data_IF_952771463019
#
_entry.id   IF_952771463019
#
_cell.length_a   1.000
_cell.length_b   1.000
_cell.length_c   1.000
_cell.angle_alpha   90.00
_cell.angle_beta   90.00
_cell.angle_gamma   90.00
#
_symmetry.space_group_name_H-M   'P 1'
#
loop_
_entity.id
_entity.type
_entity.pdbx_description
1 polymer ?
#
# COMPACT_ATOMS: atom_id res chain seq x y z
N UNK A 1 -3.26 -20.48 -11.47
CA UNK A 1 -4.02 -19.35 -9.83
C UNK A 1 -3.85 -19.30 -8.36
N UNK A 2 -3.62 -18.40 -7.46
CA UNK A 2 -3.25 -18.61 -5.90
C UNK A 2 -4.62 -17.36 -5.89
N UNK A 3 -4.98 -18.35 -5.52
CA UNK A 3 -6.85 -17.56 -4.47
C UNK A 3 -6.26 -17.30 -2.74
N UNK A 4 -6.07 -15.85 -2.33
CA UNK A 4 -5.69 -15.95 -0.96
C UNK A 4 -7.18 -15.17 -0.34
N UNK A 5 -7.83 -15.60 0.19
CA UNK A 5 -9.16 -15.40 0.85
C UNK A 5 -8.84 -14.71 1.78
N UNK A 6 -9.60 -13.22 2.38
CA UNK A 6 -9.16 -12.57 3.18
C UNK A 6 -10.54 -12.48 4.13
N UNK A 7 -11.81 -12.49 3.98
CA UNK A 7 -13.00 -12.99 4.10
C UNK A 7 -14.03 -13.86 3.54
N UNK A 8 -14.93 -13.83 3.87
CA UNK A 8 -16.28 -14.79 3.40
C UNK A 8 -16.79 -14.10 1.67
N UNK A 9 -16.99 -13.04 2.17
CA UNK A 9 -17.40 -12.13 0.93
C UNK A 9 -15.97 -11.65 -0.08
N UNK A 10 -14.80 -11.84 0.15
CA UNK A 10 -13.60 -11.02 -0.58
C UNK A 10 -12.66 -11.93 -0.57
N UNK A 11 -12.11 -12.14 -1.62
CA UNK A 11 -10.44 -12.87 -1.68
C UNK A 11 -9.68 -11.79 -2.59
N UNK A 12 -8.67 -12.27 -2.79
CA UNK A 12 -7.55 -11.68 -3.91
C UNK A 12 -6.88 -13.06 -4.43
N UNK A 13 -6.27 -12.43 -5.55
CA UNK A 13 -5.11 -12.99 -6.39
C UNK A 13 -4.14 -12.52 -6.92
N UNK A 14 -2.98 -12.49 -7.29
CA UNK A 14 -1.98 -12.75 -8.30
C UNK A 14 -2.63 -12.71 -9.50
N UNK A 15 -1.64 -12.18 -10.43
CA UNK A 15 -2.06 -12.46 -11.85
C UNK A 15 -3.00 -13.41 -11.95
N UNK A 16 -4.20 -12.93 -12.90
CA UNK A 16 -4.96 -14.39 -13.64
C UNK A 16 -4.86 -14.09 -15.11
N UNK A 17 -5.34 -15.33 -15.77
CA UNK A 17 -5.71 -15.71 -17.09
C UNK A 17 -6.73 -15.65 -17.04
N UNK A 18 -7.15 -15.87 -18.71
CA UNK A 18 -8.54 -16.05 -18.82
C UNK A 18 -9.21 -17.46 -18.53
N UNK A 19 -7.88 -18.31 -18.90
CA UNK A 19 -8.72 -19.62 -18.45
C UNK A 19 -8.95 -19.98 -16.93
N UNK A 20 -8.20 -18.91 -16.08
CA UNK A 20 -8.42 -19.16 -14.81
C UNK A 20 -10.00 -18.39 -14.28
N UNK A 21 -10.72 -17.80 -15.10
CA UNK A 21 -11.96 -17.35 -15.12
C UNK A 21 -13.13 -18.39 -14.76
N UNK A 22 -12.82 -19.38 -15.62
CA UNK A 22 -14.06 -20.56 -15.16
C UNK A 22 -13.68 -21.37 -13.65
N UNK A 23 -12.73 -21.31 -13.25
CA UNK A 23 -12.28 -22.34 -11.84
C UNK A 23 -12.81 -21.06 -10.60
N UNK A 24 -12.90 -19.71 -11.09
CA UNK A 24 -13.16 -18.30 -10.22
C UNK A 24 -14.57 -18.84 -10.16
N UNK A 25 -15.40 -18.87 -11.65
CA UNK A 25 -16.60 -19.02 -11.60
C UNK A 25 -17.21 -20.40 -10.50
N UNK A 26 -16.71 -21.30 -10.58
CA UNK A 26 -16.86 -22.44 -9.77
C UNK A 26 -16.71 -22.60 -8.58
N UNK A 27 -16.15 -21.34 -7.80
CA UNK A 27 -15.54 -21.45 -6.76
C UNK A 27 -16.55 -20.35 -6.04
N UNK A 28 -17.52 -20.25 -7.06
CA UNK A 28 -18.93 -19.36 -6.44
C UNK A 28 -18.56 -17.98 -6.43
N UNK A 29 -17.42 -16.98 -6.55
CA UNK A 29 -17.55 -15.68 -6.56
C UNK A 29 -18.43 -15.38 -8.24
N UNK A 30 -18.80 -13.91 -7.84
CA UNK A 30 -20.17 -13.27 -8.64
C UNK A 30 -19.03 -12.27 -9.38
N UNK A 31 -18.19 -11.89 -8.92
CA UNK A 31 -17.69 -10.38 -9.50
C UNK A 31 -16.28 -10.80 -9.60
N UNK A 32 -15.65 -9.88 -10.49
CA UNK A 32 -14.09 -9.84 -10.54
C UNK A 32 -13.52 -8.24 -11.03
N UNK A 33 -12.56 -7.51 -9.84
CA UNK A 33 -12.11 -6.53 -10.05
C UNK A 33 -10.55 -6.71 -10.34
N UNK A 34 -9.92 -5.99 -11.36
CA UNK A 34 -9.01 -5.61 -11.50
C UNK A 34 -8.35 -4.65 -11.52
N UNK A 35 -7.41 -5.06 -10.30
CA UNK A 35 -6.88 -3.46 -9.84
C UNK A 35 -5.03 -3.39 -10.66
N UNK A 36 -4.97 -3.83 -12.18
CA UNK A 36 -3.65 -3.95 -12.24
C UNK A 36 -3.82 -3.09 -13.70
N UNK A 37 -3.48 -2.17 -14.03
CA UNK A 37 -3.40 -1.06 -15.84
C UNK A 37 -2.96 -2.22 -16.80
N UNK A 38 -3.22 -2.15 -17.72
CA UNK A 38 -2.97 -2.44 -19.38
C UNK A 38 -1.80 -2.55 -19.44
N UNK A 39 -0.80 -3.14 -19.63
CA UNK A 39 0.67 -2.60 -20.62
C UNK A 39 1.59 -2.54 -19.59
N UNK A 40 1.60 -3.00 -18.09
CA UNK A 40 2.14 -3.05 -16.73
C UNK A 40 3.36 -4.19 -17.35
N UNK A 41 2.99 -5.57 -18.00
CA UNK A 41 3.77 -6.26 -18.07
C UNK A 41 3.76 -7.08 -19.55
N UNK A 42 4.86 -7.88 -20.17
CA UNK A 42 5.04 -8.43 -21.55
C UNK A 42 3.89 -9.51 -21.24
N UNK A 43 4.02 -10.16 -19.93
CA UNK A 43 3.40 -11.39 -19.45
C UNK A 43 1.64 -11.11 -19.08
N UNK A 44 1.35 -10.04 -19.21
CA UNK A 44 -0.37 -9.66 -19.10
C UNK A 44 -1.10 -9.69 -19.77
N UNK A 45 -1.96 -10.48 -19.49
CA UNK A 45 -3.46 -10.49 -20.35
C UNK A 45 -3.92 -9.24 -20.26
N UNK A 46 -4.61 -8.58 -21.28
CA UNK A 46 -5.40 -7.38 -21.28
C UNK A 46 -6.47 -7.48 -20.20
N UNK A 47 -7.07 -6.77 -19.76
CA UNK A 47 -8.48 -6.39 -19.13
C UNK A 47 -9.70 -7.18 -19.73
N UNK A 48 -9.64 -6.72 -21.01
CA UNK A 48 -11.14 -7.06 -21.93
C UNK A 48 -10.87 -8.86 -22.09
N UNK A 49 -9.97 -9.30 -21.90
CA UNK A 49 -9.63 -10.77 -22.04
C UNK A 49 -10.47 -11.53 -21.13
N UNK A 50 -9.99 -10.68 -19.97
CA UNK A 50 -10.97 -11.11 -18.77
C UNK A 50 -12.23 -10.92 -18.12
N UNK A 51 -12.41 -9.69 -19.10
CA UNK A 51 -14.21 -9.58 -19.10
C UNK A 51 -14.81 -10.63 -19.79
N UNK A 52 -14.43 -10.82 -20.83
CA UNK A 52 -15.10 -11.50 -22.15
C UNK A 52 -15.21 -12.59 -21.38
N UNK A 53 -14.07 -13.38 -20.58
CA UNK A 53 -14.44 -14.65 -20.10
C UNK A 53 -15.02 -14.83 -19.00
N UNK A 54 -14.95 -13.61 -18.13
CA UNK A 54 -15.91 -13.58 -16.78
C UNK A 54 -17.75 -13.37 -17.88
N UNK A 55 -17.89 -12.83 -18.45
CA UNK A 55 -18.90 -12.67 -19.27
C UNK A 55 -19.70 -14.11 -19.82
N UNK A 56 -18.64 -15.04 -20.02
CA UNK A 56 -18.55 -16.67 -20.54
C UNK A 56 -19.46 -17.12 -19.65
N UNK A 57 -18.61 -16.21 -18.31
CA UNK A 57 -19.27 -17.42 -16.67
C UNK A 57 -20.70 -16.98 -15.75
N UNK A 58 -21.01 -15.45 -16.19
CA UNK A 58 -21.90 -15.03 -15.45
C UNK A 58 -21.18 -14.35 -14.73
N UNK A 59 -20.13 -14.06 -14.83
CA UNK A 59 -19.57 -12.95 -13.92
C UNK A 59 -19.38 -11.75 -13.95
N UNK A 60 -19.93 -10.70 -13.13
CA UNK A 60 -19.66 -9.54 -13.70
C UNK A 60 -18.65 -8.95 -13.31
N UNK A 61 -17.39 -8.09 -14.23
CA UNK A 61 -16.04 -7.32 -14.37
C UNK A 61 -15.91 -6.20 -14.19
N UNK A 62 -15.09 -5.49 -13.54
CA UNK A 62 -14.89 -4.03 -13.72
C UNK A 62 -13.06 -3.79 -13.67
N UNK A 63 -12.97 -2.85 -13.91
CA UNK A 63 -11.66 -2.23 -14.27
C UNK A 63 -11.82 -1.15 -13.37
N UNK A 64 -11.02 -1.36 -12.01
CA UNK A 64 -10.16 -0.35 -10.70
C UNK A 64 -8.94 -0.50 -10.96
N UNK A 65 -8.21 -0.30 -12.31
CA UNK A 65 -6.43 -0.02 -12.24
C UNK A 65 -5.78 1.16 -11.42
N UNK A 66 -4.65 0.87 -10.53
CA UNK A 66 -4.48 1.51 -9.65
C UNK A 66 -2.92 1.62 -10.11
N UNK A 67 -1.68 2.47 -10.09
CA UNK A 67 -0.39 2.52 -10.19
C UNK A 67 -0.16 1.85 -8.83
N UNK A 68 1.18 1.09 -8.83
CA UNK A 68 1.70 0.50 -7.89
C UNK A 68 2.49 1.25 -6.85
N UNK A 69 2.56 1.71 -5.95
CA UNK A 69 2.93 2.36 -4.51
C UNK A 69 1.97 3.49 -4.49
N UNK A 70 0.96 3.92 -5.79
CA UNK A 70 0.61 4.91 -5.68
C UNK A 70 -0.85 4.54 -5.15
N UNK A 71 -1.73 4.26 -4.40
CA UNK A 71 -3.15 3.91 -4.30
C UNK A 71 -3.13 5.30 -3.46
N UNK A 72 -4.59 6.18 -4.04
CA UNK A 72 -4.73 7.43 -3.28
C UNK A 72 -5.92 6.57 -2.58
N UNK A 73 -6.76 8.19 -1.85
CA UNK A 73 -8.17 8.10 -0.88
C UNK A 73 -9.25 7.97 -1.62
N UNK A 74 -8.70 8.79 -2.66
CA UNK A 74 -9.73 8.31 -4.10
C UNK A 74 -9.89 7.25 -4.52
N UNK A 75 -8.86 6.58 -4.79
CA UNK A 75 -8.72 4.79 -5.28
C UNK A 75 -9.47 3.92 -4.62
N UNK A 76 -8.81 4.20 -3.08
CA UNK A 76 -10.00 3.43 -1.85
C UNK A 76 -11.02 3.51 -1.95
N UNK A 77 -11.73 4.68 -2.02
CA UNK A 77 -13.17 4.86 -1.96
C UNK A 77 -13.89 4.72 -3.12
N UNK A 78 -12.99 4.82 -4.27
CA UNK A 78 -13.72 3.94 -5.60
C UNK A 78 -14.09 2.38 -5.96
N UNK A 79 -13.42 1.98 -4.96
CA UNK A 79 -13.06 0.21 -4.41
C UNK A 79 -13.66 -0.05 -3.26
N UNK A 80 -13.83 0.63 -2.37
CA UNK A 80 -14.74 0.35 -1.56
C UNK A 80 -16.28 0.89 -1.95
N UNK A 81 -16.54 1.68 -2.48
CA UNK A 81 -18.41 1.95 -3.36
C UNK A 81 -18.55 0.57 -3.97
N UNK A 82 -17.40 0.37 -4.95
CA UNK A 82 -17.55 -1.16 -6.03
C UNK A 82 -17.80 -1.89 -5.23
N UNK A 83 -16.89 -2.27 -4.04
CA UNK A 83 -17.25 -3.43 -3.59
C UNK A 83 -18.27 -3.94 -2.43
N UNK A 84 -19.01 -2.66 -1.99
CA UNK A 84 -20.33 -2.82 -1.51
C UNK A 84 -21.56 -2.82 -2.49
N UNK A 85 -21.51 -2.75 -3.62
CA UNK A 85 -22.73 -2.77 -4.79
C UNK A 85 -22.35 -3.71 -5.31
N UNK A 86 -21.34 -4.71 -5.72
CA UNK A 86 -21.30 -5.61 -6.55
C UNK A 86 -21.88 -7.16 -5.56
N UNK A 87 -22.37 -7.92 -6.52
CA UNK A 87 -22.64 -9.47 -6.30
C UNK A 87 -21.45 -10.14 -5.56
N UNK A 88 -21.47 -10.35 -4.13
CA UNK A 88 -20.57 -11.42 -3.70
C UNK A 88 -21.05 -12.85 -3.87
N UNK A 89 -19.71 -13.90 -3.61
CA UNK A 89 -18.18 -12.81 -3.60
C UNK A 89 -17.29 -12.75 -4.50
N UNK A 90 -16.46 -11.43 -3.97
CA UNK A 90 -16.07 -10.60 -4.83
C UNK A 90 -14.80 -10.93 -5.16
N UNK A 91 -14.00 -11.58 -6.19
CA UNK A 91 -12.24 -11.64 -6.40
C UNK A 91 -11.72 -10.52 -7.01
N UNK A 92 -10.58 -10.08 -6.80
CA UNK A 92 -9.65 -9.08 -7.08
C UNK A 92 -8.69 -9.51 -7.53
N UNK A 93 -7.66 -8.89 -8.36
CA UNK A 93 -6.39 -9.29 -8.77
C UNK A 93 -5.74 -8.19 -9.19
N UNK A 94 -4.75 -8.25 -9.19
CA UNK A 94 -3.65 -7.47 -9.65
C UNK A 94 -2.22 -8.08 -10.35
N UNK A 95 -1.13 -7.59 -9.93
CA UNK A 95 0.02 -8.30 -10.54
C UNK A 95 0.44 -9.47 -9.46
N UNK A 96 0.56 -8.95 -8.11
CA UNK A 96 0.42 -9.93 -6.92
C UNK A 96 -0.52 -9.81 -5.89
N UNK A 97 -1.61 -9.20 -6.03
CA UNK A 97 -2.67 -9.13 -5.17
C UNK A 97 -2.35 -7.96 -4.19
N UNK A 98 -0.99 -7.77 -4.33
CA UNK A 98 -1.07 -6.57 -3.08
C UNK A 98 -1.97 -5.28 -2.88
N UNK A 99 -2.03 -4.55 -4.21
CA UNK A 99 -3.25 -3.15 -4.77
C UNK A 99 -3.90 -3.46 -4.39
N UNK A 100 -4.97 -4.88 -4.06
CA UNK A 100 -6.21 -5.37 -3.74
C UNK A 100 -6.63 -5.15 -2.71
N UNK A 101 -5.35 -5.87 -1.83
CA UNK A 101 -5.39 -5.95 -0.69
C UNK A 101 -5.79 -4.86 0.15
N UNK A 102 -4.61 -3.92 -0.45
CA UNK A 102 -4.59 -2.25 -0.22
C UNK A 102 -5.56 -1.66 -0.12
N UNK A 103 -6.30 -1.28 -1.55
CA UNK A 103 -7.88 -0.96 -1.61
C UNK A 103 -8.72 -1.33 -0.43
N UNK A 104 -8.62 -2.45 -0.28
CA UNK A 104 -9.48 -3.39 0.80
C UNK A 104 -9.41 -2.99 1.75
N UNK A 105 -8.30 -3.14 2.59
CA UNK A 105 -7.61 -2.22 3.99
C UNK A 105 -8.07 -0.93 4.08
N UNK A 106 -7.74 -0.47 2.96
CA UNK A 106 -7.99 1.18 3.10
C UNK A 106 -9.80 1.67 3.13
N UNK A 107 -10.13 0.89 2.25
CA UNK A 107 -11.99 0.51 2.11
C UNK A 107 -12.59 0.53 3.53
N UNK A 108 -12.21 -0.37 3.58
CA UNK A 108 -12.70 -0.88 5.33
C UNK A 108 -12.34 -0.08 6.49
N UNK A 109 -11.22 0.80 6.78
CA UNK A 109 -10.69 1.34 7.64
C UNK A 109 -11.91 2.16 8.47
N UNK A 110 -12.39 2.97 8.12
CA UNK A 110 -13.82 3.38 8.75
C UNK A 110 -14.97 2.20 9.06
N UNK A 111 -14.84 0.92 8.59
CA UNK A 111 -15.88 0.24 9.06
C UNK A 111 -15.81 -1.37 9.61
N UNK A 112 -14.50 -1.21 10.12
CA UNK A 112 -13.99 -2.72 10.75
C UNK A 112 -12.87 -1.85 11.37
N UNK A 113 -12.03 -2.84 12.66
CA UNK A 113 -11.28 -2.32 13.55
C UNK A 113 -9.83 -2.88 13.01
N UNK A 114 -8.78 -1.61 13.24
CA UNK A 114 -7.98 -1.70 12.66
C UNK A 114 -6.91 -3.70 12.78
N UNK A 115 -7.45 -3.89 13.99
CA UNK A 115 -6.65 -5.40 14.05
C UNK A 115 -7.18 -6.60 13.18
N UNK A 116 -8.32 -6.48 12.63
CA UNK A 116 -9.14 -7.22 12.21
C UNK A 116 -8.67 -7.36 10.66
N UNK A 117 -8.45 -5.87 10.30
CA UNK A 117 -7.85 -5.60 8.79
C UNK A 117 -6.68 -6.31 8.17
N UNK A 118 -5.70 -5.91 9.61
CA UNK A 118 -4.32 -6.21 9.85
C UNK A 118 -4.01 -7.86 9.67
N UNK A 119 -4.95 -8.71 10.57
CA UNK A 119 -5.32 -10.17 11.02
C UNK A 119 -6.23 -10.50 9.43
N UNK A 120 -6.59 -10.11 8.67
CA UNK A 120 -7.24 -10.48 7.74
C UNK A 120 -6.31 -10.32 6.47
N UNK A 121 -5.70 -9.00 6.00
CA UNK A 121 -4.60 -8.94 5.57
C UNK A 121 -3.21 -10.16 5.83
N UNK A 122 -2.60 -10.16 6.98
CA UNK A 122 -1.81 -11.13 7.34
C UNK A 122 -2.35 -12.39 7.22
N UNK A 123 -3.54 -12.97 7.34
CA UNK A 123 -3.56 -14.60 7.17
C UNK A 123 -3.81 -14.65 5.72
N UNK A 124 -4.19 -13.74 5.01
CA UNK A 124 -3.71 -14.02 3.84
C UNK A 124 -2.18 -13.79 2.56
N UNK A 125 -1.71 -13.81 3.60
CA UNK A 125 -0.25 -13.58 3.54
C UNK A 125 0.59 -12.23 2.46
N UNK A 126 -0.45 -11.05 3.46
CA UNK A 126 0.16 -9.74 2.73
C UNK A 126 0.45 -8.86 4.11
N UNK A 127 1.55 -8.04 4.04
CA UNK A 127 2.02 -7.47 5.26
C UNK A 127 1.51 -5.65 4.93
N UNK A 128 0.53 -5.58 5.85
CA UNK A 128 -0.05 -3.69 5.63
C UNK A 128 0.80 -3.08 6.37
N UNK A 129 1.89 -2.98 7.11
CA UNK A 129 2.48 -2.19 7.77
C UNK A 129 3.06 -0.98 7.33
N UNK A 130 3.23 -0.80 5.87
CA UNK A 130 3.12 0.48 5.36
C UNK A 130 2.28 1.09 5.15
N UNK A 131 0.81 0.63 5.52
CA UNK A 131 -0.24 1.68 4.85
C UNK A 131 -1.28 1.48 6.58
N UNK A 132 -0.91 0.83 7.84
CA UNK A 132 -1.44 0.68 8.97
C UNK A 132 -1.23 2.08 9.31
N UNK A 133 -0.55 3.36 9.06
CA UNK A 133 -0.88 5.01 9.18
C UNK A 133 -2.31 5.29 8.98
N UNK A 134 -2.42 4.85 7.58
CA UNK A 134 -3.35 5.82 6.75
C UNK A 134 -4.65 4.27 7.21
N UNK A 135 -5.24 3.70 7.54
CA UNK A 135 -5.54 2.56 7.79
C UNK A 135 -6.29 2.79 9.64
N UNK A 136 -5.53 3.45 10.24
CA UNK A 136 -5.96 3.85 11.49
C UNK A 136 -6.44 5.40 11.48
N UNK A 137 -5.83 6.15 10.42
CA UNK A 137 -6.50 7.22 9.90
C UNK A 137 -7.87 6.99 8.85
N UNK A 138 -9.37 6.39 9.42
CA UNK A 138 -10.12 6.45 8.20
C UNK A 138 -9.62 5.82 6.90
N UNK A 139 -8.78 5.21 6.44
CA UNK A 139 -8.24 5.32 5.12
C UNK A 139 -7.28 6.08 4.61
N UNK A 140 -7.42 7.11 5.23
CA UNK A 140 -7.05 8.63 4.55
C UNK A 140 -5.22 8.94 5.13
N UNK A 141 -4.87 9.34 4.25
CA UNK A 141 -3.63 10.01 4.11
C UNK A 141 -3.38 11.20 5.21
N UNK A 142 -2.91 10.65 6.36
CA UNK A 142 -2.86 11.64 7.42
C UNK A 142 -2.42 13.22 7.28
N UNK A 143 -3.46 13.75 7.47
CA UNK A 143 -3.12 15.27 7.15
C UNK A 143 -2.55 15.79 8.19
N UNK A 144 -1.67 15.03 8.99
CA UNK A 144 -0.77 16.11 9.66
C UNK A 144 0.25 16.83 8.22
N UNK A 145 -0.60 17.80 8.22
CA UNK A 145 -0.21 19.56 7.67
C UNK A 145 0.40 19.48 8.90
N UNK A 146 2.15 19.19 8.36
CA UNK A 146 2.76 20.20 9.64
C UNK A 146 1.87 21.64 9.59
N UNK A 147 1.63 22.58 10.28
CA UNK A 147 1.09 23.73 9.77
C UNK A 147 1.94 24.48 10.18
N UNK A 148 2.78 24.60 8.59
CA UNK A 148 4.38 24.76 9.41
C UNK A 148 5.17 25.27 7.86
N UNK A 149 5.24 26.76 7.61
CA UNK A 149 5.58 26.60 6.21
C UNK A 149 7.22 26.98 6.51
N UNK A 150 7.58 25.89 5.96
CA UNK A 150 9.01 25.85 5.79
C UNK A 150 9.53 26.13 4.49
N UNK A 151 10.84 26.78 4.36
CA UNK A 151 11.76 27.39 3.45
C UNK A 151 12.65 26.42 2.89
N UNK A 152 12.86 24.88 3.42
CA UNK A 152 13.56 24.05 2.70
C UNK A 152 12.93 22.81 3.45
N UNK A 153 12.93 21.71 2.39
CA UNK A 153 13.04 20.52 2.91
C UNK A 153 13.92 19.73 3.00
N UNK A 154 14.49 18.43 3.81
CA UNK A 154 15.73 17.59 4.12
C UNK A 154 15.03 16.77 4.80
N UNK A 155 14.72 15.60 3.11
CA UNK A 155 14.42 14.20 3.02
C UNK A 155 15.69 12.71 3.64
N UNK A 156 15.44 12.63 4.74
CA UNK A 156 17.01 11.51 5.29
C UNK A 156 17.27 12.37 6.29
N UNK A 157 17.40 11.83 7.71
CA UNK A 157 18.12 12.66 8.84
C UNK A 157 19.50 12.25 9.26
N UNK A 158 20.24 10.82 8.08
CA UNK A 158 20.86 11.10 8.55
C UNK A 158 22.50 11.83 8.80
N UNK A 159 23.50 11.32 8.67
CA UNK A 159 24.84 12.30 8.98
C UNK A 159 24.47 13.17 7.68
N UNK A 160 24.47 12.89 6.44
CA UNK A 160 24.08 14.06 5.36
C UNK A 160 23.08 15.08 5.24
N UNK A 161 22.16 15.06 5.98
CA UNK A 161 20.50 15.18 5.85
C UNK A 161 21.12 16.28 7.15
N UNK A 162 21.58 15.83 7.80
CA UNK A 162 21.85 16.77 9.23
C UNK A 162 22.84 17.44 9.19
N UNK A 163 23.87 16.94 8.21
CA UNK A 163 25.11 18.17 7.57
C UNK A 163 23.98 19.30 7.09
N UNK A 164 23.80 19.26 6.45
CA UNK A 164 23.13 19.64 5.41
C UNK A 164 21.91 20.48 6.36
N UNK A 165 21.48 20.67 6.53
CA UNK A 165 20.61 21.28 7.70
C UNK A 165 21.14 22.64 8.43
N UNK A 166 22.21 21.84 9.39
CA UNK A 166 23.26 22.11 10.34
C UNK A 166 23.91 22.88 9.27
N UNK A 167 24.44 23.52 8.02
CA UNK A 167 25.43 24.31 7.17
C UNK A 167 24.35 25.35 6.87
N UNK A 168 22.83 24.97 6.96
CA UNK A 168 22.21 25.97 6.74
C UNK A 168 21.55 27.26 7.84
N UNK A 169 21.37 26.37 8.80
CA UNK A 169 21.49 27.18 9.78
C UNK A 169 22.19 27.67 9.92
N UNK A 170 24.02 27.73 9.95
CA UNK A 170 25.04 28.52 10.58
C UNK A 170 24.83 29.71 9.24
N UNK A 171 24.60 29.52 8.24
CA UNK A 171 24.87 30.54 7.09
C UNK A 171 23.65 31.15 7.36
N UNK A 172 22.56 30.53 7.49
CA UNK A 172 21.12 31.54 7.51
C UNK A 172 20.49 31.16 8.68
N UNK A 173 20.63 31.58 10.03
CA UNK A 173 19.87 31.18 11.10
C UNK A 173 18.11 30.97 11.29
N UNK A 174 17.75 32.19 10.34
CA UNK A 174 16.02 32.50 10.16
C UNK A 174 15.64 31.55 9.34
N UNK A 175 16.13 30.73 8.32
CA UNK A 175 15.63 29.39 7.87
C UNK A 175 14.73 28.61 8.52
N UNK A 176 13.54 28.40 8.15
CA UNK A 176 12.59 27.66 8.54
C UNK A 176 13.01 26.03 7.50
N UNK A 177 13.80 25.06 8.31
CA UNK A 177 14.17 23.87 7.62
C UNK A 177 13.33 22.71 8.27
N UNK A 178 12.66 21.80 7.51
CA UNK A 178 11.82 20.59 7.85
C UNK A 178 12.96 19.29 7.58
N UNK A 179 13.08 18.68 8.59
CA UNK A 179 13.57 16.71 8.00
C UNK A 179 12.72 16.25 8.08
N UNK A 180 12.78 15.27 7.46
CA UNK A 180 11.99 14.26 7.16
C UNK A 180 12.78 12.95 7.18
N UNK A 181 12.74 11.83 7.83
CA UNK A 181 12.88 10.65 7.89
C UNK A 181 11.66 9.80 7.72
N UNK A 182 11.87 8.26 7.56
CA UNK A 182 10.97 7.36 8.10
C UNK A 182 11.38 6.42 8.98
N UNK A 183 12.54 6.58 9.55
CA UNK A 183 13.46 5.85 10.53
C UNK A 183 13.04 6.59 12.28
N UNK A 184 12.25 5.51 13.22
CA UNK A 184 12.06 6.03 14.02
C UNK A 184 13.23 6.00 15.34
N UNK A 185 14.51 5.34 14.42
CA UNK A 185 15.85 5.67 15.50
C UNK A 185 16.39 5.88 14.48
N UNK A 186 17.86 7.03 14.87
CA UNK A 186 18.61 7.35 14.53
C UNK A 186 19.91 6.99 15.00
N UNK A 187 21.11 6.39 14.05
CA UNK A 187 22.34 5.78 14.95
C UNK A 187 22.97 7.42 14.49
N UNK A 188 24.15 7.87 15.23
CA UNK A 188 25.72 8.33 14.80
C UNK A 188 26.27 7.57 14.01
N UNK A 189 26.83 7.33 13.01
CA UNK A 189 26.65 6.11 12.28
C UNK A 189 28.92 6.04 12.38
N UNK A 190 29.23 7.45 12.54
CA UNK A 190 30.37 7.45 13.29
C UNK A 190 30.95 6.91 14.50
N UNK A 191 30.04 7.38 15.11
CA UNK A 191 30.05 6.54 16.54
C UNK A 191 30.11 4.95 16.63
N UNK A 192 29.86 4.24 15.93
CA UNK A 192 29.90 2.87 15.14
C UNK A 192 31.21 2.73 15.37
N UNK A 193 32.23 3.77 14.91
CA UNK A 193 33.81 3.16 14.18
C UNK A 193 33.96 2.96 15.94
N UNK A 194 33.66 4.58 16.46
CA UNK A 194 34.34 4.90 17.89
C UNK A 194 34.07 3.69 19.15
N UNK A 195 32.83 2.97 18.96
CA UNK A 195 32.53 1.73 19.54
C UNK A 195 33.30 0.11 19.09
N UNK A 196 33.80 -0.11 17.60
CA UNK A 196 34.86 -1.32 17.41
C UNK A 196 35.90 -0.63 18.06
N UNK A 197 36.32 0.64 18.27
CA UNK A 197 37.86 1.40 18.89
C UNK A 197 37.82 1.30 20.51
N UNK A 198 36.47 0.94 21.00
CA UNK A 198 36.81 1.20 22.30
C UNK A 198 36.34 2.56 23.51
N UNK A 199 36.26 3.59 22.30
CA UNK A 199 36.00 4.61 23.12
C UNK A 199 34.56 4.96 23.04
N UNK A 200 33.47 4.34 22.43
CA UNK A 200 32.14 4.51 23.15
C UNK A 200 31.55 3.43 23.36
N UNK A 201 30.23 2.56 23.98
CA UNK A 201 29.53 2.15 24.27
C UNK A 201 28.95 1.87 23.23
N UNK A 202 28.20 0.99 22.69
CA UNK A 202 27.06 0.86 21.95
C UNK A 202 25.73 1.61 21.76
N UNK A 203 25.32 2.35 23.16
CA UNK A 203 23.88 2.48 23.25
C UNK A 203 24.71 4.11 23.51
N UNK A 204 25.65 4.96 23.22
CA UNK A 204 25.73 6.13 23.16
C UNK A 204 25.69 6.68 22.20
N UNK A 205 25.49 5.68 20.25
CA UNK A 205 25.93 6.03 19.02
C UNK A 205 24.17 5.56 18.50
#
# INVERSE_FOLDING_TARGET
MELKTIDKSFAVSPQIEAKDVAEIAKAGYKTIICNRPDGEGNDQPLFHEIEEAARLHGLEAHYLPVESGKVSDADAEAFGDRLEAAPKPVFAYCRSGTRSVTLWSLSRADKMPLADILAAAKGAGYDMSGVVRRIANAGKTPQEAIDGKFEVVVVGAGSAGIAVASSLLARAPELNIAVIDPADIHYYQPGWTLVGGGVFEADET
#
